data_IF_303394649934
#
_entry.id   IF_303394649934
#
_cell.length_a   1.000
_cell.length_b   1.000
_cell.length_c   1.000
_cell.angle_alpha   90.00
_cell.angle_beta   90.00
_cell.angle_gamma   90.00
#
_symmetry.space_group_name_H-M   'P 1'
#
loop_
_entity.id
_entity.type
_entity.pdbx_description
1 polymer ?
#
# COMPACT_ATOMS: atom_id res chain seq x y z
N UNK A 1 40.76 -39.81 25.69
CA UNK A 1 41.22 -39.18 24.39
C UNK A 1 40.25 -39.49 23.13
N UNK A 2 40.20 -41.03 22.62
CA UNK A 2 39.07 -41.53 21.43
C UNK A 2 37.74 -40.83 21.55
N UNK A 3 37.35 -40.75 22.94
CA UNK A 3 35.97 -40.61 23.01
C UNK A 3 35.67 -39.02 23.17
N UNK A 4 36.62 -38.30 23.60
CA UNK A 4 36.46 -36.34 23.51
C UNK A 4 36.78 -36.21 22.11
N UNK A 5 37.46 -36.73 20.89
CA UNK A 5 37.93 -36.27 19.82
C UNK A 5 36.24 -36.97 19.45
N UNK A 6 35.57 -37.66 19.35
CA UNK A 6 34.76 -38.43 18.84
C UNK A 6 33.55 -37.38 19.24
N UNK A 7 33.61 -36.94 20.23
CA UNK A 7 32.69 -35.95 20.56
C UNK A 7 32.50 -34.72 19.97
N UNK A 8 33.70 -33.96 20.17
CA UNK A 8 34.28 -32.82 18.74
C UNK A 8 33.71 -33.03 17.57
N UNK A 9 34.05 -33.92 16.77
CA UNK A 9 33.67 -34.32 15.54
C UNK A 9 32.29 -33.89 15.26
N UNK A 10 31.74 -35.16 16.44
CA UNK A 10 29.94 -34.99 16.04
C UNK A 10 30.08 -33.21 16.32
N UNK A 11 30.28 -32.64 17.26
CA UNK A 11 29.84 -31.31 17.84
C UNK A 11 30.01 -30.37 16.05
N UNK A 12 31.05 -30.67 15.51
CA UNK A 12 32.07 -29.44 14.28
C UNK A 12 30.81 -30.04 13.20
N UNK A 13 30.46 -31.02 12.72
CA UNK A 13 30.18 -31.75 11.90
C UNK A 13 28.35 -31.22 12.40
N UNK A 14 27.54 -31.06 13.35
CA UNK A 14 26.29 -30.57 13.74
C UNK A 14 26.36 -28.83 13.01
N UNK A 15 27.27 -28.47 13.98
CA UNK A 15 27.23 -26.60 13.56
C UNK A 15 27.65 -26.62 12.44
N UNK A 16 28.56 -27.11 11.31
CA UNK A 16 28.70 -27.00 10.05
C UNK A 16 27.54 -27.42 9.00
N UNK A 17 26.84 -28.30 9.60
CA UNK A 17 25.32 -28.82 8.88
C UNK A 17 24.39 -27.51 9.15
N UNK A 18 24.51 -27.07 10.30
CA UNK A 18 23.13 -26.16 11.00
C UNK A 18 23.51 -24.48 10.24
N UNK A 19 24.89 -24.69 10.00
CA UNK A 19 25.31 -23.30 9.51
C UNK A 19 24.98 -23.35 7.89
N UNK A 20 25.56 -24.31 7.52
CA UNK A 20 25.43 -24.77 5.52
C UNK A 20 23.63 -24.39 5.71
N UNK A 21 22.54 -24.95 6.44
CA UNK A 21 21.40 -25.02 5.89
C UNK A 21 21.29 -23.29 6.86
N UNK A 22 21.70 -22.87 7.15
CA UNK A 22 21.01 -21.39 7.91
C UNK A 22 21.56 -20.46 6.47
N UNK A 23 22.40 -20.52 5.64
CA UNK A 23 23.42 -20.04 5.14
C UNK A 23 22.45 -19.88 3.67
N UNK A 24 22.10 -21.11 3.30
CA UNK A 24 21.67 -21.80 2.58
C UNK A 24 20.04 -20.94 1.97
N UNK A 25 19.41 -21.13 3.22
CA UNK A 25 17.76 -21.18 3.20
C UNK A 25 17.77 -19.74 3.81
N UNK A 26 18.54 -18.78 4.26
CA UNK A 26 18.44 -17.20 4.78
C UNK A 26 18.12 -16.50 3.42
N UNK A 27 19.13 -16.74 2.34
CA UNK A 27 18.17 -15.84 1.46
C UNK A 27 17.48 -16.28 0.25
N UNK A 28 17.06 -17.57 0.82
CA UNK A 28 15.29 -18.20 0.49
C UNK A 28 14.43 -17.35 0.87
N UNK A 29 14.74 -16.48 2.01
CA UNK A 29 13.76 -16.05 3.46
C UNK A 29 14.01 -14.08 3.06
N UNK A 30 15.05 -13.83 2.63
CA UNK A 30 15.46 -12.44 2.74
C UNK A 30 14.78 -11.80 1.18
N UNK A 31 14.54 -12.53 0.33
CA UNK A 31 14.60 -12.13 -1.12
C UNK A 31 12.25 -11.60 -1.47
N UNK A 32 11.94 -12.00 -0.28
CA UNK A 32 10.35 -11.30 0.15
C UNK A 32 10.33 -10.02 0.68
N UNK A 33 11.67 -9.43 1.44
CA UNK A 33 10.84 -8.01 2.30
C UNK A 33 12.33 -6.98 1.99
N UNK A 34 13.68 -7.42 1.68
CA UNK A 34 14.56 -5.96 1.70
C UNK A 34 15.54 -5.54 0.99
N UNK A 35 15.75 -6.49 -0.34
CA UNK A 35 16.60 -6.18 -0.83
C UNK A 35 15.92 -5.85 -2.68
N UNK A 36 15.24 -4.64 -2.32
CA UNK A 36 15.15 -3.78 -3.85
C UNK A 36 15.61 -2.27 -3.92
N UNK A 37 15.56 -1.92 -2.94
CA UNK A 37 15.90 -0.66 -2.53
C UNK A 37 17.39 0.06 -2.76
N UNK A 38 18.30 -1.05 -3.49
CA UNK A 38 19.78 -0.93 -3.35
C UNK A 38 20.25 -0.65 -4.98
N UNK A 39 19.24 -0.97 -6.14
CA UNK A 39 20.00 -0.74 -7.32
C UNK A 39 19.15 0.00 -8.62
N UNK A 40 17.99 0.41 -8.18
CA UNK A 40 17.04 0.98 -8.69
C UNK A 40 16.53 2.18 -7.59
N UNK A 41 16.07 3.14 -8.07
CA UNK A 41 15.74 4.21 -7.18
C UNK A 41 14.56 3.92 -6.75
N UNK A 42 14.10 3.95 -5.46
CA UNK A 42 13.22 2.93 -4.83
C UNK A 42 12.16 4.76 -5.30
N UNK A 43 11.17 4.17 -6.80
CA UNK A 43 10.10 5.08 -6.25
C UNK A 43 9.81 4.53 -5.15
N UNK A 44 9.73 4.94 -4.16
CA UNK A 44 8.49 4.89 -3.10
C UNK A 44 7.12 4.49 -3.75
N UNK A 45 6.53 3.32 -3.16
CA UNK A 45 5.28 3.60 -3.31
C UNK A 45 5.05 4.68 -2.59
N UNK A 46 4.54 5.86 -3.36
CA UNK A 46 4.08 7.08 -2.69
C UNK A 46 2.68 6.29 -2.15
N UNK A 47 2.50 6.09 -0.63
CA UNK A 47 1.81 5.42 -0.03
C UNK A 47 0.33 6.10 -0.37
N UNK A 48 -0.21 5.72 -1.27
CA UNK A 48 -1.54 6.36 -2.46
C UNK A 48 -2.65 6.41 -1.36
N UNK A 49 -2.34 6.50 0.31
CA UNK A 49 -3.83 6.98 0.91
C UNK A 49 -4.05 8.16 0.21
N UNK A 50 -3.25 8.64 -0.08
CA UNK A 50 -3.86 10.26 -0.65
C UNK A 50 -4.19 10.02 -2.00
N UNK A 51 -3.81 9.15 -2.72
CA UNK A 51 -4.50 9.16 -4.21
C UNK A 51 -5.68 8.22 -4.18
N UNK A 52 -5.82 7.26 -3.40
CA UNK A 52 -6.79 6.21 -3.16
C UNK A 52 -7.99 6.99 -2.65
N UNK A 53 -7.59 7.63 -1.75
CA UNK A 53 -8.74 8.74 -1.18
C UNK A 53 -9.00 9.88 -2.01
N UNK A 54 -8.05 10.67 -3.25
CA UNK A 54 -8.86 10.97 -4.23
C UNK A 54 -9.53 10.60 -5.28
N UNK A 55 -9.32 9.09 -5.53
CA UNK A 55 -10.15 8.82 -6.18
C UNK A 55 -11.47 7.78 -5.70
N UNK A 56 -11.24 7.92 -4.36
CA UNK A 56 -12.68 7.82 -3.58
C UNK A 56 -13.71 9.14 -3.75
N UNK A 57 -12.62 10.05 -3.19
CA UNK A 57 -12.65 12.07 -3.45
C UNK A 57 -13.11 12.32 -4.81
N UNK A 58 -13.34 11.33 -5.97
CA UNK A 58 -13.62 11.82 -7.20
C UNK A 58 -13.97 13.55 -7.20
N UNK A 59 -13.13 15.01 -7.76
CA UNK A 59 -13.08 15.57 -7.45
C UNK A 59 -14.56 16.43 -7.72
N UNK A 60 -15.73 16.32 -6.78
CA UNK A 60 -17.16 16.76 -7.32
C UNK A 60 -16.59 18.30 -7.65
N UNK A 61 -17.06 18.34 -9.16
CA UNK A 61 -16.67 19.73 -9.95
C UNK A 61 -18.32 20.23 -10.84
N UNK A 62 -19.10 19.53 -10.51
CA UNK A 62 -20.57 19.16 -12.15
C UNK A 62 -21.52 19.39 -10.85
N UNK A 63 -22.73 19.61 -10.74
CA UNK A 63 -23.86 19.11 -11.05
C UNK A 63 -24.35 18.02 -10.86
N UNK A 64 -24.09 17.33 -11.77
CA UNK A 64 -24.11 15.94 -12.07
C UNK A 64 -23.56 14.84 -11.72
N UNK A 65 -22.30 15.58 -10.94
CA UNK A 65 -21.24 14.41 -10.69
C UNK A 65 -21.48 14.62 -8.81
N UNK A 66 -22.46 16.08 -8.04
CA UNK A 66 -22.93 15.73 -6.97
C UNK A 66 -24.38 15.10 -6.59
N UNK A 67 -24.64 15.46 -7.54
CA UNK A 67 -26.31 14.47 -7.56
C UNK A 67 -25.64 13.06 -7.76
N UNK A 68 -25.25 12.65 -8.44
CA UNK A 68 -24.32 11.15 -8.83
C UNK A 68 -23.40 10.45 -7.53
N UNK A 69 -23.03 11.55 -6.55
CA UNK A 69 -22.58 11.14 -5.49
C UNK A 69 -23.33 11.32 -4.08
N UNK A 70 -24.94 11.45 -4.79
CA UNK A 70 -25.98 10.94 -3.76
C UNK A 70 -26.12 12.19 -2.74
N UNK A 71 -25.04 13.17 -2.91
CA UNK A 71 -25.69 14.73 -2.22
C UNK A 71 -27.22 14.99 -2.43
N UNK A 72 -27.59 16.03 -1.18
CA UNK A 72 -29.18 16.89 -1.07
C UNK A 72 -28.96 17.07 -2.56
N UNK A 73 -30.55 17.50 -3.65
CA UNK A 73 -30.78 18.58 -4.13
C UNK A 73 -31.97 19.53 -3.49
N UNK A 74 -31.58 20.82 -4.01
CA UNK A 74 -32.35 21.79 -3.23
C UNK A 74 -33.28 22.25 -3.93
N UNK A 75 -34.37 22.51 -3.14
CA UNK A 75 -35.47 23.13 -4.33
C UNK A 75 -35.68 24.63 -4.55
N UNK A 76 -34.48 24.77 -5.37
CA UNK A 76 -33.77 25.90 -6.13
C UNK A 76 -34.53 25.79 -7.38
N UNK A 77 -34.37 26.84 -7.90
CA UNK A 77 -34.36 27.32 -9.63
C UNK A 77 -33.06 28.34 -9.66
N UNK A 78 -31.94 28.11 -10.76
CA UNK A 78 -31.84 26.49 -10.91
C UNK A 78 -31.18 25.60 -9.67
N UNK A 79 -31.42 24.41 -10.14
CA UNK A 79 -31.39 23.20 -8.96
C UNK A 79 -30.14 23.38 -8.39
N UNK A 80 -29.54 23.04 -7.35
CA UNK A 80 -28.31 23.27 -6.53
C UNK A 80 -28.37 21.75 -5.89
N UNK A 81 -26.53 21.57 -5.93
CA UNK A 81 -26.60 20.15 -5.05
C UNK A 81 -25.41 20.62 -4.04
N UNK A 82 -25.98 20.19 -2.98
CA UNK A 82 -25.33 20.57 -1.53
C UNK A 82 -24.40 19.58 -1.22
N UNK A 83 -22.92 19.26 -1.16
CA UNK A 83 -22.41 18.15 -0.52
C UNK A 83 -22.03 18.50 1.22
N UNK A 84 -21.77 17.37 1.68
CA UNK A 84 -21.40 17.20 2.99
C UNK A 84 -20.68 18.24 3.59
N UNK A 85 -19.26 18.46 2.90
CA UNK A 85 -18.07 19.77 3.11
C UNK A 85 -19.06 21.26 2.65
N UNK A 86 -20.46 21.35 2.10
CA UNK A 86 -21.08 22.29 2.28
C UNK A 86 -21.00 23.02 1.05
N UNK A 87 -20.33 22.51 -0.08
CA UNK A 87 -19.85 23.16 -1.14
C UNK A 87 -21.02 23.13 -1.97
N UNK A 88 -21.37 24.08 -3.17
CA UNK A 88 -22.54 24.27 -3.75
C UNK A 88 -22.36 23.80 -5.27
N UNK A 89 -23.29 23.35 -5.95
CA UNK A 89 -23.29 23.28 -7.69
C UNK A 89 -24.61 23.36 -8.29
N UNK A 90 -24.18 24.45 -8.82
CA UNK A 90 -25.53 24.64 -9.22
C UNK A 90 -25.38 24.14 -10.81
N UNK A 91 -27.27 23.70 -11.14
CA UNK A 91 -27.37 23.27 -12.66
C UNK A 91 -27.41 24.59 -14.20
N UNK A 92 -26.20 23.94 -14.75
CA UNK A 92 -26.45 24.73 -16.19
C UNK A 92 -27.76 24.69 -16.58
N UNK A 93 -28.49 26.21 -16.59
CA UNK A 93 -29.45 26.32 -17.68
C UNK A 93 -29.14 27.00 -18.84
N UNK A 94 -29.65 26.90 -19.86
CA UNK A 94 -29.79 28.07 -20.87
C UNK A 94 -30.74 28.53 -20.36
N UNK A 95 -30.62 30.24 -20.85
CA UNK A 95 -31.72 31.04 -20.89
C UNK A 95 -32.98 31.13 -21.51
#
# INVERSE_FOLDING_TARGET
>A
MHHVIKNIVITLSCIISVSVVVIFFIPLVDEFETFNCITEPCESPKITIFESLQKQYSVIDSFEKCVSAGNPVMESHPRQCRTTDGKHFVEKINP
#
